data_IF_212476636381
#
_entry.id   IF_212476636381
#
_cell.length_a   1.000
_cell.length_b   1.000
_cell.length_c   1.000
_cell.angle_alpha   90.00
_cell.angle_beta   90.00
_cell.angle_gamma   90.00
#
_symmetry.space_group_name_H-M   'P 1'
#
loop_
_entity.id
_entity.type
_entity.pdbx_description
1 polymer ?
#
# COMPACT_ATOMS: atom_id res chain seq x y z
N UNK A 1 4.08 -8.64 -3.73
CA UNK A 1 3.30 -8.83 -2.50
C UNK A 1 3.15 -9.55 -1.47
N UNK A 2 3.52 -9.59 -0.52
CA UNK A 2 4.27 -10.39 0.41
C UNK A 2 2.72 -11.47 0.69
N UNK A 3 3.42 -13.05 0.75
CA UNK A 3 1.51 -14.05 1.18
C UNK A 3 1.87 -13.65 2.63
N UNK A 4 0.50 -14.13 2.85
CA UNK A 4 -0.13 -14.25 4.48
C UNK A 4 0.70 -15.19 4.98
N UNK A 5 1.38 -16.37 5.11
CA UNK A 5 2.44 -17.19 5.39
C UNK A 5 3.76 -17.26 5.32
N UNK A 6 4.51 -15.51 4.47
CA UNK A 6 5.27 -15.02 5.09
C UNK A 6 5.30 -13.89 5.91
N UNK A 7 4.10 -13.00 5.79
CA UNK A 7 3.96 -11.94 6.79
C UNK A 7 3.74 -12.92 8.34
N UNK A 8 3.16 -14.05 8.87
CA UNK A 8 3.15 -14.83 10.04
C UNK A 8 4.58 -15.45 9.98
N UNK A 9 5.30 -16.01 9.20
CA UNK A 9 6.63 -16.27 9.39
C UNK A 9 7.72 -15.05 9.98
N UNK A 10 8.16 -14.03 9.34
CA UNK A 10 8.46 -12.90 9.98
C UNK A 10 7.66 -12.24 11.15
N UNK A 11 6.76 -12.31 11.93
CA UNK A 11 6.07 -12.17 12.65
C UNK A 11 6.62 -13.28 13.51
N UNK A 12 6.51 -14.72 13.43
CA UNK A 12 6.63 -15.59 14.44
C UNK A 12 8.49 -15.66 14.76
N UNK A 13 9.17 -15.55 13.48
CA UNK A 13 10.81 -15.78 13.77
C UNK A 13 10.93 -14.87 14.80
N UNK A 14 10.78 -13.08 14.54
CA UNK A 14 10.96 -12.24 16.10
C UNK A 14 10.76 -12.57 16.69
N UNK A 15 9.52 -12.53 16.99
CA UNK A 15 8.69 -12.64 18.62
C UNK A 15 8.96 -14.29 19.03
N UNK A 16 9.01 -15.14 18.21
CA UNK A 16 9.08 -16.71 19.09
C UNK A 16 10.51 -16.99 19.23
N UNK A 17 11.28 -16.72 18.17
CA UNK A 17 12.49 -17.15 17.87
C UNK A 17 13.76 -16.11 18.08
N UNK A 18 13.21 -15.02 18.20
CA UNK A 18 13.82 -13.89 19.41
C UNK A 18 15.23 -13.24 17.60
N UNK A 19 14.87 -13.27 16.48
CA UNK A 19 15.76 -13.43 15.36
C UNK A 19 15.55 -12.02 15.23
N UNK A 20 16.88 -11.10 15.07
CA UNK A 20 17.01 -9.77 14.34
C UNK A 20 16.39 -9.59 13.07
N UNK A 21 16.04 -8.72 12.60
CA UNK A 21 15.43 -8.13 11.15
C UNK A 21 16.74 -8.40 10.13
N UNK A 22 17.61 -8.31 10.22
CA UNK A 22 18.65 -8.97 9.54
C UNK A 22 18.79 -10.99 9.22
N UNK A 23 18.44 -11.07 10.15
CA UNK A 23 18.39 -12.60 10.40
C UNK A 23 17.40 -13.28 9.43
N UNK A 24 16.11 -12.76 9.98
CA UNK A 24 14.72 -12.28 9.02
C UNK A 24 15.08 -12.20 7.77
N UNK A 25 15.66 -11.45 7.34
CA UNK A 25 16.05 -10.92 5.99
C UNK A 25 16.97 -11.75 5.15
N UNK A 26 17.83 -12.50 5.61
CA UNK A 26 18.62 -13.40 5.40
C UNK A 26 17.93 -14.36 4.82
N UNK A 27 17.06 -15.04 5.45
CA UNK A 27 16.57 -16.38 5.47
C UNK A 27 15.15 -16.36 4.84
N UNK A 28 14.44 -15.71 4.73
CA UNK A 28 13.04 -15.33 4.15
C UNK A 28 13.38 -14.39 2.89
N UNK A 29 14.61 -13.86 2.20
CA UNK A 29 14.39 -13.11 1.06
C UNK A 29 14.02 -11.66 1.20
N UNK A 30 12.76 -11.49 2.18
CA UNK A 30 12.07 -10.29 2.41
C UNK A 30 12.55 -8.81 2.32
N UNK A 31 12.39 -7.57 1.93
CA UNK A 31 13.15 -6.89 1.80
C UNK A 31 12.75 -5.99 3.44
N UNK A 32 13.80 -5.63 4.02
CA UNK A 32 13.65 -5.06 5.65
C UNK A 32 12.87 -4.46 6.12
N UNK A 33 12.63 -3.52 4.73
CA UNK A 33 11.61 -2.09 5.02
C UNK A 33 10.29 -2.82 5.33
N UNK A 34 9.86 -3.92 4.62
CA UNK A 34 8.82 -5.18 4.58
C UNK A 34 8.45 -5.43 6.41
N UNK A 35 9.84 -6.25 6.31
CA UNK A 35 9.78 -7.09 8.10
C UNK A 35 9.93 -6.14 9.07
N UNK A 36 10.59 -4.99 9.23
CA UNK A 36 10.23 -4.04 9.77
C UNK A 36 8.53 -3.22 10.17
N UNK A 37 8.41 -2.79 8.86
CA UNK A 37 6.44 -3.11 8.61
C UNK A 37 5.90 -3.65 9.57
N UNK A 38 5.74 -4.78 9.51
CA UNK A 38 5.11 -5.90 9.91
C UNK A 38 5.58 -6.27 11.56
N UNK A 39 6.69 -5.93 11.87
CA UNK A 39 7.07 -6.11 13.31
C UNK A 39 6.22 -4.97 13.93
N UNK A 40 6.68 -3.93 13.39
CA UNK A 40 6.05 -2.81 14.44
C UNK A 40 4.85 -2.56 14.22
N UNK A 41 3.82 -2.82 13.11
CA UNK A 41 2.65 -2.74 13.66
C UNK A 41 1.77 -4.39 14.33
N UNK A 42 2.40 -5.22 14.11
CA UNK A 42 1.87 -6.50 15.04
C UNK A 42 2.23 -5.81 16.84
N UNK A 43 3.84 -4.78 17.21
CA UNK A 43 3.75 -4.25 17.96
C UNK A 43 2.66 -3.56 18.85
N UNK A 44 2.62 -2.40 18.32
CA UNK A 44 1.47 -1.08 18.26
C UNK A 44 0.14 -2.28 18.55
N UNK A 45 -0.71 -3.16 17.79
CA UNK A 45 -1.15 -4.15 17.62
C UNK A 45 -1.79 -4.67 19.31
N UNK A 46 -0.37 -5.61 19.69
CA UNK A 46 -0.30 -5.98 20.93
C UNK A 46 -0.17 -5.29 22.22
N UNK A 47 0.52 -3.70 21.90
CA UNK A 47 -0.04 -2.63 22.56
C UNK A 47 -1.69 -2.38 22.84
N UNK A 48 -2.32 -1.86 21.82
CA UNK A 48 -3.65 -2.36 22.01
C UNK A 48 -4.18 -2.86 22.99
N UNK A 49 -3.79 -4.32 22.40
CA UNK A 49 -5.08 -5.37 23.37
C UNK A 49 -4.61 -5.58 24.51
N UNK A 50 -3.20 -5.08 25.14
CA UNK A 50 -2.45 -5.21 26.28
C UNK A 50 -3.48 -3.97 27.29
N UNK A 51 -4.21 -2.89 26.51
CA UNK A 51 -5.19 -2.04 26.94
C UNK A 51 -6.77 -2.72 27.34
N UNK A 52 -7.12 -2.53 28.56
CA UNK A 52 -8.35 -2.27 29.29
C UNK A 52 -9.73 -2.63 27.93
N UNK A 53 -10.20 -3.29 28.14
CA UNK A 53 -11.40 -2.69 27.31
C UNK A 53 -11.70 -3.24 25.52
N UNK A 54 -10.28 -3.84 25.16
CA UNK A 54 -10.32 -4.01 23.70
C UNK A 54 -10.79 -5.82 22.91
N UNK A 55 -11.66 -5.49 22.25
CA UNK A 55 -12.22 -6.24 21.79
C UNK A 55 -10.86 -7.57 21.03
N UNK A 56 -10.51 -8.73 22.16
CA UNK A 56 -9.24 -9.42 21.64
C UNK A 56 -9.37 -10.24 20.37
N UNK A 57 -10.62 -10.70 19.55
CA UNK A 57 -11.14 -11.29 18.43
C UNK A 57 -11.16 -10.46 17.33
N UNK A 58 -10.92 -9.52 17.15
CA UNK A 58 -10.88 -8.66 16.15
C UNK A 58 -9.29 -8.21 16.01
N UNK A 59 -8.91 -8.09 16.90
CA UNK A 59 -6.92 -8.03 16.69
C UNK A 59 -5.97 -9.06 16.07
N UNK A 60 -6.99 -10.38 16.59
CA UNK A 60 -6.47 -11.98 16.00
C UNK A 60 -6.93 -12.15 14.95
N UNK A 61 -7.92 -11.68 14.53
CA UNK A 61 -8.80 -11.76 12.95
C UNK A 61 -7.68 -10.76 11.87
N UNK A 62 -7.29 -9.47 12.26
CA UNK A 62 -6.35 -8.54 11.82
C UNK A 62 -4.79 -9.04 11.30
N UNK A 63 -4.10 -9.58 12.51
CA UNK A 63 -2.93 -10.62 12.16
C UNK A 63 -2.87 -11.46 11.07
N UNK A 64 -4.14 -12.47 11.00
CA UNK A 64 -4.32 -13.58 10.61
C UNK A 64 -4.98 -13.09 9.18
N UNK A 65 -5.41 -11.75 9.04
CA UNK A 65 -5.65 -11.22 7.91
C UNK A 65 -4.79 -10.78 6.65
N UNK A 66 -4.80 -10.75 5.49
CA UNK A 66 -4.11 -11.10 4.16
C UNK A 66 -3.44 -9.51 4.09
N UNK A 67 -2.01 -9.14 3.98
CA UNK A 67 -1.56 -8.17 3.67
C UNK A 67 -1.80 -7.35 2.90
N UNK A 68 -2.37 -5.90 2.99
CA UNK A 68 -2.95 -5.52 2.17
C UNK A 68 -1.96 -4.01 1.88
N UNK A 69 -1.97 -3.68 0.25
CA UNK A 69 -1.04 -2.94 -0.78
C UNK A 69 -1.83 -1.36 -0.61
N UNK A 70 -0.97 -0.81 0.54
CA UNK A 70 -1.91 0.84 0.69
C UNK A 70 -1.19 1.92 -0.40
N UNK A 71 -2.43 2.13 -1.39
CA UNK A 71 -1.93 2.87 -2.37
C UNK A 71 -2.32 4.36 -2.10
N UNK A 72 -2.44 5.11 -1.11
CA UNK A 72 -3.54 5.67 -0.83
C UNK A 72 -2.90 7.40 -1.31
N UNK A 73 -1.59 7.28 -0.66
CA UNK A 73 -0.14 7.96 -0.78
C UNK A 73 0.11 8.23 -2.10
N UNK A 74 -0.27 7.42 -3.12
CA UNK A 74 0.16 7.79 -4.63
C UNK A 74 -0.30 8.86 -5.21
N UNK A 75 -0.05 9.94 -5.69
CA UNK A 75 -0.12 11.18 -6.03
C UNK A 75 0.14 10.90 -7.50
N UNK A 76 -0.53 11.32 -8.81
CA UNK A 76 -0.77 11.12 -9.78
C UNK A 76 0.36 11.78 -10.29
N UNK A 77 1.79 11.80 -10.51
CA UNK A 77 2.97 12.35 -11.00
C UNK A 77 2.73 13.28 -12.48
N UNK A 78 2.16 12.54 -13.47
CA UNK A 78 1.96 12.87 -14.84
C UNK A 78 0.30 13.85 -15.12
N UNK A 79 -0.24 13.72 -14.29
CA UNK A 79 -1.38 14.39 -14.29
C UNK A 79 -1.71 15.57 -13.33
N UNK A 80 -0.93 16.81 -13.77
CA UNK A 80 -0.90 17.95 -12.66
C UNK A 80 -2.21 18.73 -13.15
N UNK A 81 -2.17 19.52 -12.28
CA UNK A 81 -3.44 20.78 -12.95
C UNK A 81 -3.42 21.02 -14.23
N UNK A 82 -2.05 21.84 -14.42
CA UNK A 82 -1.63 22.21 -16.05
C UNK A 82 -1.86 21.40 -17.40
N UNK A 83 -1.87 19.78 -16.94
CA UNK A 83 -1.96 18.96 -17.92
C UNK A 83 -3.61 18.39 -18.31
N UNK A 84 -4.39 18.75 -16.80
CA UNK A 84 -5.78 18.50 -16.80
C UNK A 84 -6.32 19.87 -17.97
N UNK A 85 -6.04 21.03 -17.23
CA UNK A 85 -6.51 22.58 -17.93
C UNK A 85 -6.24 22.36 -19.49
N UNK A 86 -4.65 21.78 -20.00
CA UNK A 86 -4.33 21.44 -21.81
C UNK A 86 -5.28 20.05 -22.01
N UNK A 87 -5.62 19.55 -21.87
CA UNK A 87 -6.90 18.32 -21.94
C UNK A 87 -7.85 19.21 -22.50
N UNK A 88 -8.43 19.72 -21.43
CA UNK A 88 -9.60 20.61 -21.47
C UNK A 88 -9.62 21.22 -22.46
N UNK A 89 -8.43 22.52 -22.53
CA UNK A 89 -8.26 23.15 -24.18
C UNK A 89 -8.46 22.44 -25.32
N UNK A 90 -7.89 21.23 -25.35
CA UNK A 90 -8.08 20.25 -26.47
C UNK A 90 -9.07 19.70 -26.66
N UNK A 91 -10.17 19.25 -25.94
CA UNK A 91 -11.15 18.96 -26.09
C UNK A 91 -12.29 19.97 -26.58
N UNK A 92 -12.46 21.20 -26.06
CA UNK A 92 -12.98 22.16 -26.37
C UNK A 92 -12.77 22.81 -28.01
N UNK A 93 -11.44 22.98 -28.07
CA UNK A 93 -11.21 23.27 -29.86
C UNK A 93 -11.55 22.07 -30.66
N UNK A 94 -11.35 20.94 -30.13
CA UNK A 94 -11.97 19.64 -30.76
C UNK A 94 -13.13 19.71 -31.01
N UNK A 95 -14.22 19.82 -29.94
CA UNK A 95 -15.52 20.06 -29.99
C UNK A 95 -15.88 21.36 -31.06
N UNK A 96 -15.32 22.65 -31.30
CA UNK A 96 -15.25 23.84 -32.03
C UNK A 96 -14.78 23.42 -33.51
N UNK A 97 -13.66 22.67 -33.58
CA UNK A 97 -13.39 22.03 -35.02
C UNK A 97 -14.81 20.97 -35.76
N UNK A 98 -15.12 20.14 -34.68
CA UNK A 98 -15.95 19.24 -34.97
C UNK A 98 -17.33 20.01 -35.29
N UNK A 99 -18.13 20.83 -34.94
CA UNK A 99 -19.05 21.81 -35.16
C UNK A 99 -18.78 22.86 -36.24
N UNK A 100 -17.88 23.05 -36.85
CA UNK A 100 -17.36 24.33 -37.76
C UNK A 100 -17.16 23.62 -38.70
N UNK A 101 -17.47 22.19 -38.59
CA UNK A 101 -16.93 20.98 -39.88
C UNK A 101 -15.40 21.23 -40.57
N UNK A 102 -14.44 21.79 -39.91
CA UNK A 102 -13.27 21.41 -39.85
C UNK A 102 -13.15 20.53 -39.67
N UNK A 103 -12.64 19.28 -40.09
CA UNK A 103 -11.86 18.33 -39.94
C UNK A 103 -10.87 18.31 -40.09
N UNK A 104 -9.70 17.24 -39.25
CA UNK A 104 -8.62 17.75 -39.39
C UNK A 104 -8.15 16.93 -40.38
N UNK A 105 -7.77 16.96 -41.68
CA UNK A 105 -6.74 16.24 -43.01
C UNK A 105 -5.63 15.94 -42.19
N UNK A 106 -5.18 14.48 -42.62
CA UNK A 106 -4.25 13.71 -42.07
C UNK A 106 -3.04 13.73 -42.67
#
# INVERSE_FOLDING_TARGET
MISLVQKQEIILSHFREGKSQWQIHRETGNARKTIRKYIKEYEIKKEELMKEGVNKKEIIEEIVSKPKYDSSNRKRMVLTDEIIEKIDNYLKENEIKRSSGRKNNR
#
